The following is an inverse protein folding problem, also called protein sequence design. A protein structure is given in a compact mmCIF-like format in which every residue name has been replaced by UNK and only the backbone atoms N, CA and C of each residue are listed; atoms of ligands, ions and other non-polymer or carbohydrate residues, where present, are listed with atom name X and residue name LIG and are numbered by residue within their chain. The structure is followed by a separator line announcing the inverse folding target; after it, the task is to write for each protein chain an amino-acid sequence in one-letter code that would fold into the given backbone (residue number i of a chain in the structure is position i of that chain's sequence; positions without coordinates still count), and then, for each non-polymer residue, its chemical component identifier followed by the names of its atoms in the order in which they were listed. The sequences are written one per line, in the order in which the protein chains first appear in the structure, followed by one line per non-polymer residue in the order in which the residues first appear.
data_IF_354825588257
#
_entry.id   IF_354825588257
#
_cell.length_a   1.000
_cell.length_b   1.000
_cell.length_c   1.000
_cell.angle_alpha   90.00
_cell.angle_beta   90.00
_cell.angle_gamma   90.00
#
_symmetry.space_group_name_H-M   'P 1'
#
loop_
_entity.id
_entity.type
_entity.pdbx_description
1 polymer ?
#
# COMPACT_ATOMS: atom_id res chain seq x y z
N UNK A 1 -46.78 -75.96 -20.78
CA UNK A 1 -47.97 -75.80 -20.79
C UNK A 1 -47.93 -75.19 -19.62
N UNK A 2 -48.37 -73.50 -19.23
CA UNK A 2 -49.19 -73.01 -18.24
C UNK A 2 -48.85 -71.11 -18.48
N UNK A 3 -50.07 -71.34 -19.04
CA UNK A 3 -50.09 -69.33 -18.59
C UNK A 3 -50.57 -68.99 -17.84
N UNK A 4 -50.07 -67.73 -17.08
CA UNK A 4 -50.57 -66.74 -15.97
C UNK A 4 -50.41 -65.51 -17.02
N UNK A 5 -51.68 -65.00 -16.27
CA UNK A 5 -52.37 -63.64 -17.15
C UNK A 5 -51.84 -62.47 -15.97
N UNK A 6 -51.70 -61.15 -16.49
CA UNK A 6 -51.61 -59.92 -15.40
C UNK A 6 -51.82 -59.05 -16.58
N UNK A 7 -52.65 -58.14 -16.82
CA UNK A 7 -53.03 -57.09 -16.36
C UNK A 7 -52.34 -55.74 -16.84
N UNK A 8 -53.32 -55.28 -17.81
CA UNK A 8 -53.17 -53.70 -18.34
C UNK A 8 -53.82 -52.80 -17.84
N UNK A 9 -52.87 -51.76 -16.95
CA UNK A 9 -53.07 -51.02 -16.67
C UNK A 9 -53.00 -49.57 -17.21
N UNK A 10 -54.14 -48.86 -17.33
CA UNK A 10 -54.63 -47.67 -17.90
C UNK A 10 -53.38 -46.46 -17.09
N UNK A 11 -52.40 -45.70 -18.41
CA UNK A 11 -51.68 -44.91 -17.47
C UNK A 11 -52.75 -43.80 -17.95
N UNK A 12 -53.57 -42.60 -16.88
CA UNK A 12 -53.76 -41.32 -17.01
C UNK A 12 -52.82 -40.15 -17.19
N UNK A 13 -52.82 -39.46 -18.29
CA UNK A 13 -51.74 -38.50 -18.49
C UNK A 13 -53.08 -37.37 -17.72
N UNK A 14 -51.97 -36.69 -16.65
CA UNK A 14 -52.48 -36.14 -15.55
C UNK A 14 -51.38 -34.69 -16.42
N UNK A 15 -52.02 -34.23 -17.12
CA UNK A 15 -51.49 -32.61 -17.83
C UNK A 15 -51.03 -31.74 -16.44
N UNK A 16 -49.70 -31.68 -16.11
CA UNK A 16 -49.86 -30.54 -14.98
C UNK A 16 -49.13 -29.72 -15.91
N UNK A 17 -50.02 -28.31 -15.04
CA UNK A 17 -49.63 -27.38 -15.69
C UNK A 17 -48.06 -26.57 -15.03
N UNK A 18 -47.93 -26.41 -15.69
CA UNK A 18 -46.25 -25.78 -15.19
C UNK A 18 -46.46 -24.50 -14.68
N UNK A 19 -46.68 -23.85 -13.65
CA UNK A 19 -46.47 -22.62 -13.15
C UNK A 19 -45.30 -21.47 -13.51
N UNK A 20 -45.18 -20.82 -14.57
CA UNK A 20 -43.32 -20.09 -14.31
C UNK A 20 -44.15 -19.28 -13.96
N UNK A 21 -43.01 -19.28 -12.27
CA UNK A 21 -42.88 -18.36 -11.83
C UNK A 21 -42.12 -17.53 -12.20
N UNK A 22 -42.36 -16.22 -12.35
CA UNK A 22 -41.18 -15.03 -12.57
C UNK A 22 -40.04 -15.41 -12.38
N UNK A 23 -39.45 -15.37 -12.59
CA UNK A 23 -37.57 -15.66 -12.81
C UNK A 23 -37.33 -13.95 -12.28
N UNK A 24 -37.50 -13.75 -10.91
CA UNK A 24 -36.64 -12.28 -10.48
C UNK A 24 -35.63 -12.43 -10.75
N UNK A 25 -35.01 -11.41 -12.09
CA UNK A 25 -33.51 -11.08 -12.33
C UNK A 25 -33.00 -10.34 -11.22
N UNK A 26 -31.92 -11.58 -11.08
CA UNK A 26 -30.80 -11.28 -9.94
C UNK A 26 -30.16 -10.29 -10.55
N UNK A 27 -30.69 -8.71 -9.65
CA UNK A 27 -29.52 -7.59 -10.34
C UNK A 27 -28.86 -7.78 -9.63
N UNK A 28 -27.43 -8.40 -10.95
CA UNK A 28 -26.11 -8.24 -10.19
C UNK A 28 -25.64 -6.58 -10.29
N UNK A 29 -26.07 -6.78 -8.66
CA UNK A 29 -25.61 -5.68 -7.94
C UNK A 29 -24.24 -4.84 -8.37
N UNK A 30 -24.53 -3.88 -8.79
CA UNK A 30 -23.02 -2.97 -9.44
C UNK A 30 -22.80 -2.67 -8.03
N UNK A 31 -21.75 -3.59 -7.83
CA UNK A 31 -20.54 -2.96 -7.01
C UNK A 31 -19.46 -1.60 -7.26
N UNK A 32 -19.83 -0.70 -6.90
CA UNK A 32 -19.72 0.91 -7.06
C UNK A 32 -18.22 0.53 -6.55
N UNK A 33 -16.90 0.60 -7.33
CA UNK A 33 -15.73 0.30 -6.78
C UNK A 33 -15.03 1.82 -6.31
N UNK A 34 -14.72 1.86 -5.28
CA UNK A 34 -14.38 2.83 -4.51
C UNK A 34 -13.82 3.74 -5.56
N UNK A 35 -13.99 5.09 -5.67
CA UNK A 35 -13.36 5.99 -6.28
C UNK A 35 -12.02 6.95 -5.45
N UNK A 36 -11.09 6.25 -5.90
CA UNK A 36 -9.44 7.38 -5.15
C UNK A 36 -9.82 8.75 -5.11
N UNK A 37 -9.37 10.19 -4.57
CA UNK A 37 -9.34 10.89 -4.37
C UNK A 37 -7.94 10.58 -4.75
N UNK A 38 -7.59 12.43 -5.64
CA UNK A 38 -6.69 12.38 -6.91
C UNK A 38 -6.51 14.03 -6.96
N UNK A 39 -5.28 14.29 -6.71
CA UNK A 39 -4.32 15.62 -7.08
C UNK A 39 -3.55 15.73 -8.03
N UNK A 40 -3.03 16.29 -8.97
CA UNK A 40 -2.02 16.64 -9.97
C UNK A 40 -0.94 16.99 -8.88
N UNK A 41 0.32 16.56 -9.66
CA UNK A 41 1.20 17.63 -8.45
C UNK A 41 2.27 18.16 -9.51
N UNK A 42 3.22 17.91 -10.29
CA UNK A 42 4.62 18.20 -10.97
C UNK A 42 3.93 17.16 -12.41
N UNK A 43 2.88 18.07 -13.12
CA UNK A 43 2.37 17.19 -14.06
C UNK A 43 3.08 17.90 -15.46
N UNK A 44 3.59 19.13 -15.40
CA UNK A 44 4.65 19.68 -16.54
C UNK A 44 5.79 19.70 -15.88
N UNK A 45 6.65 19.90 -17.70
CA UNK A 45 7.98 19.23 -17.21
C UNK A 45 8.90 21.00 -16.37
N UNK A 46 7.95 22.11 -16.56
CA UNK A 46 8.50 23.11 -15.69
C UNK A 46 8.44 22.60 -14.54
N UNK A 47 6.90 22.44 -13.80
CA UNK A 47 6.74 21.86 -12.67
C UNK A 47 8.17 20.78 -11.52
N UNK A 48 7.71 19.79 -12.70
CA UNK A 48 9.25 19.24 -12.50
C UNK A 48 10.15 19.50 -12.12
N UNK A 49 10.58 20.38 -12.99
CA UNK A 49 12.27 21.19 -12.96
C UNK A 49 12.33 21.82 -11.00
N UNK A 50 10.85 22.88 -11.63
CA UNK A 50 11.23 23.98 -10.01
C UNK A 50 10.81 22.57 -8.90
N UNK A 51 10.16 21.56 -9.13
CA UNK A 51 10.29 20.82 -7.42
C UNK A 51 11.55 20.39 -7.70
N UNK A 52 12.21 19.17 -8.37
CA UNK A 52 13.79 18.73 -8.07
C UNK A 52 14.89 19.82 -7.77
N UNK A 53 15.02 21.18 -8.22
CA UNK A 53 15.45 22.38 -7.96
C UNK A 53 15.08 22.31 -6.19
N UNK A 54 14.04 22.68 -6.37
CA UNK A 54 13.26 22.95 -4.65
C UNK A 54 14.19 22.08 -3.82
N UNK A 55 14.36 20.59 -3.62
CA UNK A 55 14.95 19.78 -2.89
C UNK A 55 16.58 19.94 -3.30
N UNK A 56 17.57 20.29 -2.56
CA UNK A 56 19.21 20.32 -2.06
C UNK A 56 18.85 19.59 -0.90
N UNK A 57 20.28 18.47 -1.18
CA UNK A 57 20.54 17.55 -0.42
C UNK A 57 20.21 18.31 1.16
N UNK A 58 20.90 19.68 1.69
CA UNK A 58 20.47 19.98 2.98
C UNK A 58 18.79 20.46 3.18
N UNK A 59 18.31 20.33 2.27
CA UNK A 59 16.76 20.31 2.71
C UNK A 59 15.84 19.12 2.90
N UNK A 60 16.90 18.10 2.40
CA UNK A 60 16.31 16.77 2.05
C UNK A 60 16.50 16.14 3.64
N UNK A 61 17.79 16.48 4.36
CA UNK A 61 18.46 15.92 5.48
C UNK A 61 17.26 16.79 6.62
N UNK A 62 17.50 17.99 6.21
CA UNK A 62 16.71 18.98 7.16
C UNK A 62 14.94 19.11 7.57
N UNK A 63 14.44 17.77 6.64
CA UNK A 63 13.15 17.58 6.66
C UNK A 63 13.03 16.52 7.77
N UNK A 64 12.11 17.46 8.36
CA UNK A 64 11.56 16.36 10.15
C UNK A 64 10.49 15.11 9.25
N UNK A 65 10.39 14.02 10.19
CA UNK A 65 9.59 13.09 10.43
C UNK A 65 8.09 13.77 9.95
N UNK A 66 6.99 12.80 9.19
CA UNK A 66 5.82 13.24 9.59
C UNK A 66 5.33 12.55 10.44
N UNK A 67 4.65 12.79 11.54
CA UNK A 67 3.84 11.65 12.50
C UNK A 67 2.30 11.57 11.95
N UNK A 68 1.97 10.48 12.03
CA UNK A 68 0.60 10.07 11.70
C UNK A 68 0.00 10.93 12.56
N UNK A 69 -1.21 11.32 12.43
CA UNK A 69 -2.28 11.52 13.16
C UNK A 69 -2.84 10.17 14.19
N UNK A 70 -2.88 10.12 15.55
CA UNK A 70 -3.45 8.78 16.32
C UNK A 70 -4.92 8.82 16.02
N UNK A 71 -5.30 7.52 15.67
CA UNK A 71 -6.99 7.11 15.85
C UNK A 71 -7.37 8.18 17.03
N UNK A 72 -8.24 8.94 16.76
CA UNK A 72 -9.30 9.66 17.89
C UNK A 72 -10.30 9.18 18.49
N UNK A 73 -9.83 9.08 19.58
CA UNK A 73 -10.73 8.10 20.61
C UNK A 73 -12.32 9.13 20.93
N UNK A 74 -13.59 8.24 20.64
CA UNK A 74 -15.00 9.29 20.56
C UNK A 74 -15.19 10.15 19.25
N UNK A 75 -14.65 9.68 17.82
CA UNK A 75 -15.31 9.77 17.08
C UNK A 75 -16.93 8.80 17.00
N UNK A 76 -18.13 9.97 16.91
CA UNK A 76 -19.24 9.08 17.31
C UNK A 76 -20.09 8.53 16.23
N UNK A 77 -19.33 8.26 14.80
CA UNK A 77 -19.21 7.22 13.93
C UNK A 77 -18.41 5.76 14.05
N UNK A 78 -18.60 5.20 14.40
CA UNK A 78 -17.58 3.95 14.04
C UNK A 78 -17.15 3.82 12.40
N UNK A 79 -15.61 3.80 13.35
CA UNK A 79 -14.13 3.19 12.37
C UNK A 79 -15.00 2.47 11.29
N UNK A 80 -14.46 3.28 9.48
CA UNK A 80 -14.82 2.22 8.58
C UNK A 80 -14.27 1.41 8.81
N UNK A 81 -14.79 -0.16 8.25
CA UNK A 81 -13.83 -1.45 7.99
C UNK A 81 -13.49 -1.15 6.71
N UNK A 82 -12.27 -2.01 5.90
CA UNK A 82 -11.93 -1.64 4.69
C UNK A 82 -13.09 -3.42 4.21
N UNK A 83 -13.23 -3.21 3.27
CA UNK A 83 -14.19 -3.44 2.07
C UNK A 83 -12.68 -4.81 1.78
N UNK A 84 -13.49 -6.12 2.44
CA UNK A 84 -13.02 -7.26 1.66
C UNK A 84 -13.54 -7.97 0.71
N UNK A 85 -12.43 -8.58 -0.56
CA UNK A 85 -12.88 -8.82 -1.75
C UNK A 85 -12.27 -10.14 -1.62
N UNK A 86 -12.08 -10.66 -3.10
CA UNK A 86 -11.16 -11.51 -3.97
C UNK A 86 -9.81 -11.25 -3.52
N UNK A 87 -9.28 -12.52 -2.82
CA UNK A 87 -7.72 -12.24 -2.94
C UNK A 87 -6.91 -11.82 -4.53
N UNK A 88 -6.38 -11.10 -4.50
CA UNK A 88 -5.17 -10.31 -5.55
C UNK A 88 -4.01 -10.37 -5.50
N UNK A 89 -3.46 -10.51 -6.71
CA UNK A 89 -1.45 -10.65 -6.72
C UNK A 89 -1.10 -10.05 -7.69
N UNK A 90 -0.38 -8.91 -7.93
CA UNK A 90 0.66 -8.87 -9.02
C UNK A 90 2.17 -8.96 -8.18
N UNK A 91 3.00 -10.08 -9.12
CA UNK A 91 4.43 -10.24 -8.65
C UNK A 91 5.09 -9.12 -8.96
N UNK A 92 6.41 -9.22 -8.45
CA UNK A 92 7.20 -8.35 -8.86
C UNK A 92 8.35 -8.59 -9.93
N UNK A 93 8.43 -7.23 -9.97
CA UNK A 93 9.00 -7.36 -11.65
C UNK A 93 10.37 -7.49 -11.43
N UNK A 94 10.86 -8.55 -12.37
CA UNK A 94 12.35 -9.06 -12.79
C UNK A 94 12.60 -10.35 -11.64
N UNK A 95 11.21 -10.74 -11.14
CA UNK A 95 11.27 -12.22 -10.11
C UNK A 95 11.79 -13.35 -11.38
N UNK A 96 12.47 -13.95 -10.96
CA UNK A 96 12.98 -15.61 -11.45
C UNK A 96 12.00 -16.43 -10.35
N UNK A 97 11.45 -17.28 -10.92
CA UNK A 97 10.25 -18.77 -9.88
C UNK A 97 11.75 -18.80 -8.32
N UNK A 98 11.84 -17.93 -7.37
CA UNK A 98 12.27 -18.22 -5.87
C UNK A 98 11.82 -19.15 -5.13
N UNK A 99 12.49 -20.10 -5.01
CA UNK A 99 11.52 -21.12 -3.49
C UNK A 99 11.22 -20.35 -2.17
N UNK A 100 10.08 -21.04 -1.40
CA UNK A 100 9.15 -20.26 -0.54
C UNK A 100 10.26 -19.80 0.75
N UNK A 101 10.50 -18.08 0.88
CA UNK A 101 11.15 -17.77 1.87
C UNK A 101 11.10 -18.89 3.45
N UNK A 102 12.06 -18.58 3.48
CA UNK A 102 12.39 -19.42 5.15
C UNK A 102 11.96 -18.66 6.47
N UNK A 103 11.47 -18.74 7.54
CA UNK A 103 10.68 -18.54 8.56
C UNK A 103 12.00 -17.04 9.19
N UNK A 104 11.60 -15.95 9.31
CA UNK A 104 12.23 -14.72 9.36
C UNK A 104 12.71 -14.98 10.76
N UNK A 105 13.85 -14.91 11.29
CA UNK A 105 14.16 -14.08 12.57
C UNK A 105 13.21 -13.01 12.46
N UNK A 106 12.84 -12.60 13.87
CA UNK A 106 11.99 -11.07 14.68
C UNK A 106 13.43 -10.15 14.24
N UNK A 107 13.03 -9.44 14.16
CA UNK A 107 13.63 -8.17 13.97
C UNK A 107 12.44 -6.87 14.65
N UNK A 108 12.72 -5.82 15.73
CA UNK A 108 12.37 -4.55 16.00
C UNK A 108 12.73 -3.33 15.33
N UNK A 109 13.51 -3.18 14.54
CA UNK A 109 14.00 -1.70 13.71
C UNK A 109 15.05 -2.04 13.87
N UNK A 110 16.08 -3.15 13.20
CA UNK A 110 17.48 -2.94 13.24
C UNK A 110 17.72 -2.62 11.67
N UNK A 111 18.84 -2.18 11.26
CA UNK A 111 19.31 -1.55 9.91
C UNK A 111 19.25 -3.11 8.93
N UNK A 112 18.60 -2.84 8.16
CA UNK A 112 19.09 -3.71 6.96
C UNK A 112 20.04 -3.48 6.36
N UNK A 113 21.22 -4.80 6.15
CA UNK A 113 22.10 -5.30 5.83
C UNK A 113 22.37 -5.95 4.70
N UNK A 114 21.47 -7.03 4.38
CA UNK A 114 21.81 -8.11 3.21
C UNK A 114 21.46 -7.32 1.74
N UNK A 115 21.38 -6.38 1.75
CA UNK A 115 21.41 -5.83 0.14
C UNK A 115 19.78 -5.78 -0.22
N UNK A 116 19.93 -6.67 -1.96
CA UNK A 116 18.80 -7.38 -2.59
C UNK A 116 17.87 -5.82 -3.37
N UNK A 117 16.78 -6.46 -3.82
CA UNK A 117 15.96 -5.24 -4.48
C UNK A 117 15.07 -4.66 -3.66
N UNK A 118 15.35 -4.72 -2.43
CA UNK A 118 14.51 -3.92 -1.28
C UNK A 118 15.16 -2.49 -1.26
N UNK A 119 16.51 -2.61 -1.28
CA UNK A 119 17.26 -1.50 -0.98
C UNK A 119 17.06 -0.58 -2.31
N UNK A 120 16.95 -0.76 -3.19
CA UNK A 120 16.39 -0.22 -4.18
C UNK A 120 15.20 0.28 -4.55
N UNK A 121 14.18 -0.56 -4.26
CA UNK A 121 13.31 -0.28 -4.49
C UNK A 121 12.16 0.61 -3.18
N UNK A 122 13.02 0.38 -1.90
CA UNK A 122 12.41 0.81 -0.59
C UNK A 122 13.19 2.40 -0.74
N UNK A 123 12.58 3.78 -0.39
CA UNK A 123 12.89 5.23 -0.37
C UNK A 123 12.56 5.90 0.25
N UNK A 124 13.64 7.23 0.64
CA UNK A 124 12.64 8.30 1.54
C UNK A 124 11.75 8.97 0.70
N UNK A 125 10.92 9.93 1.13
CA UNK A 125 9.55 10.43 0.34
C UNK A 125 10.09 12.16 1.12
N UNK A 126 9.80 13.13 0.18
CA UNK A 126 10.02 14.63 0.85
C UNK A 126 9.17 15.37 -0.25
N UNK A 127 8.62 15.92 0.96
CA UNK A 127 7.30 16.56 0.43
C UNK A 127 6.83 18.36 1.64
N UNK A 128 6.57 19.09 0.76
CA UNK A 128 5.76 20.47 1.63
C UNK A 128 4.70 20.19 1.82
N UNK A 129 4.56 20.27 3.45
CA UNK A 129 2.82 20.07 3.80
C UNK A 129 3.21 21.42 5.05
N UNK A 130 1.63 22.45 4.45
CA UNK A 130 1.63 23.29 5.40
C UNK A 130 2.57 24.54 5.65
N UNK A 131 3.51 24.06 4.19
CA UNK A 131 4.80 25.48 4.61
C UNK A 131 5.43 24.97 4.97
N UNK A 132 5.65 23.93 5.33
CA UNK A 132 6.97 23.18 5.65
C UNK A 132 7.52 22.28 5.10
N UNK A 133 8.62 21.79 5.18
CA UNK A 133 9.33 20.49 4.94
C UNK A 133 9.02 19.01 5.73
N UNK A 134 9.00 17.92 5.20
CA UNK A 134 8.58 16.61 6.00
C UNK A 134 9.19 15.67 5.28
N UNK A 135 9.30 14.41 5.76
CA UNK A 135 9.69 13.49 5.27
C UNK A 135 8.96 11.93 5.81
N UNK A 136 8.88 10.54 4.46
CA UNK A 136 8.20 9.85 4.78
C UNK A 136 9.59 8.67 4.32
N UNK A 137 8.73 7.63 4.29
CA UNK A 137 8.73 6.31 3.42
C UNK A 137 7.84 6.06 2.22
N UNK A 138 8.46 4.87 0.89
CA UNK A 138 7.52 4.85 0.24
C UNK A 138 8.39 3.20 -0.56
N UNK A 139 7.50 2.57 -1.42
CA UNK A 139 8.48 1.44 -2.14
C UNK A 139 7.69 2.00 -3.49
N UNK A 140 8.66 1.66 -4.52
CA UNK A 140 8.54 1.63 -5.95
C UNK A 140 7.69 0.06 -6.04
N UNK A 141 6.85 -0.05 -6.66
CA UNK A 141 5.46 -1.32 -6.65
C UNK A 141 5.83 -1.40 -8.31
N UNK A 142 5.49 -3.15 -8.53
CA UNK A 142 5.27 -3.70 -9.75
C UNK A 142 3.90 -2.48 -10.24
N UNK A 143 3.85 -2.26 -11.55
CA UNK A 143 2.59 -1.54 -12.01
C UNK A 143 2.69 -1.31 -13.73
N UNK A 144 1.65 -1.45 -14.17
CA UNK A 144 1.37 -1.33 -15.70
C UNK A 144 1.97 -0.38 -16.55
N UNK A 145 2.01 1.02 -16.14
CA UNK A 145 2.93 2.31 -16.21
C UNK A 145 4.55 2.43 -15.61
N UNK A 146 4.54 1.30 -15.09
CA UNK A 146 5.75 1.07 -14.20
C UNK A 146 6.47 2.26 -13.71
N UNK A 147 5.93 3.18 -12.94
CA UNK A 147 5.95 4.53 -12.12
C UNK A 147 5.11 4.80 -11.15
N UNK A 148 4.67 3.60 -10.28
CA UNK A 148 3.89 3.81 -9.12
C UNK A 148 4.91 3.48 -7.50
N UNK A 149 4.38 3.94 -6.90
CA UNK A 149 5.60 4.37 -5.72
C UNK A 149 4.07 4.08 -4.40
N UNK A 150 4.00 3.16 -3.64
CA UNK A 150 2.99 2.84 -2.77
C UNK A 150 3.33 3.48 -1.53
N UNK A 151 2.71 4.72 -0.42
CA UNK A 151 3.38 4.93 0.27
C UNK A 151 1.66 5.17 1.70
N UNK A 152 2.05 5.92 2.87
CA UNK A 152 1.11 6.18 3.53
C UNK A 152 -0.16 7.39 3.18
N UNK A 153 -1.12 7.22 3.18
CA UNK A 153 -2.24 8.49 3.09
C UNK A 153 -1.80 9.71 3.73
N UNK A 154 -1.45 9.55 5.06
CA UNK A 154 -0.59 11.02 5.65
C UNK A 154 0.36 11.72 4.94
N UNK A 155 1.35 10.78 4.02
CA UNK A 155 2.42 11.29 3.61
C UNK A 155 2.01 12.00 2.09
N UNK A 156 0.95 11.90 1.25
CA UNK A 156 0.68 12.52 0.34
C UNK A 156 -0.25 13.41 0.65
N UNK A 157 -1.71 13.46 1.74
CA UNK A 157 -2.26 14.51 2.35
C UNK A 157 -2.75 14.39 3.76
N UNK A 158 -2.93 15.41 4.44
CA UNK A 158 -3.24 15.62 5.62
C UNK A 158 -3.58 17.36 5.60
N UNK A 159 -4.56 17.35 7.00
CA UNK A 159 -5.17 19.00 7.20
C UNK A 159 -5.76 19.25 6.16
N UNK A 160 -6.45 18.54 5.28
CA UNK A 160 -7.35 18.99 4.15
C UNK A 160 -6.43 19.25 2.87
N UNK A 161 -5.36 19.58 2.93
CA UNK A 161 -4.63 19.83 1.35
C UNK A 161 -3.73 18.45 1.28
N UNK A 162 -3.38 18.16 -0.31
CA UNK A 162 -2.52 17.37 -0.48
C UNK A 162 -1.53 18.06 -0.55
N UNK A 163 -0.30 17.44 -0.32
CA UNK A 163 1.40 17.78 -0.23
C UNK A 163 1.81 18.36 -1.62
N UNK A 164 2.63 19.34 -1.48
CA UNK A 164 3.66 19.76 -2.80
C UNK A 164 4.61 19.17 -2.72
N UNK A 165 5.77 19.85 -3.84
CA UNK A 165 7.19 18.99 -3.63
C UNK A 165 7.07 18.19 -3.57
N UNK A 166 6.34 17.33 -3.64
CA UNK A 166 6.53 15.52 -3.81
C UNK A 166 7.74 15.33 -4.20
N UNK A 167 8.93 14.12 -3.96
CA UNK A 167 9.66 13.15 -4.56
C UNK A 167 10.14 11.95 -3.95
N UNK A 168 9.80 10.83 -5.05
CA UNK A 168 10.91 9.43 -3.67
C UNK A 168 12.30 9.76 -4.38
N UNK A 169 12.66 9.21 -3.27
CA UNK A 169 14.49 8.85 -3.13
C UNK A 169 14.53 7.56 -2.94
N UNK A 170 14.83 6.53 -4.33
CA UNK A 170 14.75 5.32 -3.84
C UNK A 170 16.18 4.93 -3.50
N UNK A 171 16.74 4.07 -2.78
CA UNK A 171 18.06 3.78 -1.78
C UNK A 171 18.63 5.03 -1.13
N UNK A 172 17.51 5.79 -0.69
CA UNK A 172 18.50 6.57 0.22
C UNK A 172 19.39 6.46 0.84
N UNK A 173 20.59 6.91 1.37
CA UNK A 173 21.62 6.80 2.35
C UNK A 173 22.73 7.64 2.47
N UNK A 174 21.67 8.24 3.49
CA UNK A 174 22.71 9.30 4.42
C UNK A 174 23.05 10.39 3.06
N UNK A 175 22.05 10.66 2.75
CA UNK A 175 22.09 11.82 1.91
C UNK A 175 22.47 11.60 0.39
N UNK A 176 22.83 10.37 -0.04
CA UNK A 176 23.37 9.95 -1.13
C UNK A 176 22.00 9.52 -1.79
N UNK A 177 21.75 9.70 -3.52
CA UNK A 177 20.75 9.33 -4.53
C UNK A 177 20.58 8.72 -5.39
N UNK A 178 21.37 7.09 -5.39
CA UNK A 178 21.86 6.37 -6.73
C UNK A 178 21.55 6.01 -7.04
N UNK A 179 19.98 6.50 -7.30
CA UNK A 179 18.88 6.51 -8.51
C UNK A 179 18.13 7.56 -8.39
N UNK A 180 19.25 8.84 -8.00
CA UNK A 180 18.11 10.11 -8.37
C UNK A 180 17.18 10.00 -7.40
N UNK A 181 16.61 11.36 -7.64
CA UNK A 181 15.36 11.87 -7.39
C UNK A 181 14.00 12.11 -8.22
N UNK A 182 12.86 11.33 -7.87
CA UNK A 182 11.92 11.50 -8.63
C UNK A 182 10.65 12.44 -8.30
N UNK A 183 10.47 13.31 -9.25
CA UNK A 183 8.94 13.88 -8.96
C UNK A 183 7.86 13.27 -9.10
N UNK A 184 6.78 13.19 -8.17
CA UNK A 184 5.50 12.62 -8.38
C UNK A 184 4.44 13.96 -9.18
N UNK A 185 3.70 13.30 -10.31
CA UNK A 185 3.08 13.96 -11.44
C UNK A 185 1.81 14.02 -11.02
N UNK A 186 1.53 13.00 -9.94
CA UNK A 186 0.04 12.66 -9.42
C UNK A 186 0.39 12.10 -7.99
N UNK A 187 -0.94 12.44 -7.25
CA UNK A 187 -0.83 11.87 -5.88
C UNK A 187 -2.30 11.23 -5.56
N UNK A 188 -2.45 10.26 -5.59
CA UNK A 188 -3.64 9.48 -4.53
C UNK A 188 -4.15 9.34 -3.76
N UNK A 189 -5.05 8.88 -3.23
CA UNK A 189 -5.53 8.53 -1.57
C UNK A 189 -7.04 8.24 -1.63
N UNK A 190 -7.26 6.97 -0.57
CA UNK A 190 -8.51 6.27 -0.41
C UNK A 190 -9.64 7.56 -0.04
N UNK A 191 -10.55 7.64 -0.62
CA UNK A 191 -11.99 8.27 -0.18
C UNK A 191 -12.04 8.91 1.15
N UNK A 192 -11.97 7.56 2.06
CA UNK A 192 -12.28 7.94 3.51
C UNK A 192 -10.86 8.56 4.13
N UNK A 193 -9.49 7.79 3.83
CA UNK A 193 -8.41 8.83 4.28
C UNK A 193 -8.75 10.61 4.24
N UNK A 194 -9.23 11.18 2.32
CA UNK A 194 -9.40 11.87 1.95
C UNK A 194 -10.17 13.09 2.74
N UNK A 195 -11.62 12.32 3.17
CA UNK A 195 -12.73 12.74 3.60
C UNK A 195 -12.10 13.48 5.12
N UNK A 196 -11.58 12.26 5.60
CA UNK A 196 -12.08 12.06 7.65
C UNK A 196 -10.58 12.13 7.81
N UNK A 197 -9.39 11.59 7.14
CA UNK A 197 -8.20 11.34 7.68
C UNK A 197 -8.23 9.84 9.15
N UNK A 198 -9.25 8.86 8.47
CA UNK A 198 -9.22 7.54 9.16
C UNK A 198 -8.42 6.56 8.53
N UNK A 199 -7.77 6.12 9.67
CA UNK A 199 -6.58 5.35 10.04
C UNK A 199 -6.49 4.09 9.38
N UNK A 200 -7.75 3.38 8.76
CA UNK A 200 -7.89 2.42 8.54
C UNK A 200 -7.80 2.20 6.87
N UNK A 201 -7.55 3.27 6.50
CA UNK A 201 -7.31 3.53 4.84
C UNK A 201 -6.31 4.38 4.61
N UNK A 202 -5.29 4.85 5.79
CA UNK A 202 -4.30 5.44 5.91
C UNK A 202 -3.29 4.71 4.70
N UNK A 203 -3.42 5.01 3.43
CA UNK A 203 -3.03 4.41 1.58
C UNK A 203 -3.06 5.20 0.99
N UNK A 204 -2.03 5.12 0.69
CA UNK A 204 -1.93 6.38 -0.89
C UNK A 204 -1.06 5.66 -2.02
N UNK A 205 -0.83 6.47 -2.90
CA UNK A 205 -0.33 5.95 -4.10
C UNK A 205 0.27 7.46 -5.13
N UNK A 206 1.86 7.19 -5.33
CA UNK A 206 1.99 8.10 -6.31
C UNK A 206 2.54 8.20 -7.44
N UNK A 207 1.49 9.17 -8.61
CA UNK A 207 2.50 8.03 -9.93
C UNK A 207 3.72 9.46 -10.54
N UNK A 208 4.60 8.72 -10.76
CA UNK A 208 6.32 8.86 -10.23
C UNK A 208 6.46 9.89 -12.23
N UNK A 209 7.21 10.89 -12.01
CA UNK A 209 7.57 11.29 -13.73
C UNK A 209 8.70 9.94 -14.11
N UNK A 210 8.96 10.19 -15.30
CA UNK A 210 9.92 9.90 -15.77
C UNK A 210 11.23 10.21 -15.36
N UNK A 211 12.58 9.94 -14.88
CA UNK A 211 13.52 10.56 -14.99
C UNK A 211 14.57 10.11 -15.93
N UNK A 212 15.08 10.92 -16.83
CA UNK A 212 16.10 10.74 -17.97
C UNK A 212 15.61 10.00 -19.10
N UNK A 213 14.00 10.25 -19.37
CA UNK A 213 13.62 9.52 -20.53
C UNK A 213 13.62 7.44 -20.03
N UNK A 214 13.61 7.52 -18.76
CA UNK A 214 13.45 6.01 -17.95
C UNK A 214 12.22 6.16 -16.91
N UNK A 215 11.34 4.93 -17.19
CA UNK A 215 10.45 4.97 -15.68
C UNK A 215 11.11 4.35 -14.50
N UNK A 216 10.65 4.73 -13.49
CA UNK A 216 10.95 4.54 -12.05
C UNK A 216 11.25 3.03 -12.36
N UNK A 217 10.51 1.82 -12.16
CA UNK A 217 10.57 0.31 -12.24
C UNK A 217 11.79 -0.03 -12.84
N UNK A 218 11.96 0.44 -14.52
CA UNK A 218 12.86 0.33 -15.13
C UNK A 218 14.08 0.37 -14.43
N UNK A 219 13.88 1.61 -13.88
CA UNK A 219 15.41 2.02 -13.11
C UNK A 219 15.84 0.81 -11.75
N UNK A 220 15.03 0.60 -10.81
CA UNK A 220 15.17 0.50 -9.50
C UNK A 220 14.32 -1.14 -9.12
N UNK A 221 13.41 -1.40 -10.41
CA UNK A 221 12.59 -3.11 -9.87
C UNK A 221 10.99 -2.20 -9.71
N UNK A 222 10.51 -3.30 -9.48
CA UNK A 222 9.18 -2.74 -8.54
C UNK A 222 8.91 -4.22 -7.46
N UNK A 223 8.31 -4.19 -6.57
CA UNK A 223 7.75 -4.80 -5.34
C UNK A 223 6.58 -5.40 -6.08
N UNK A 224 6.34 -6.69 -5.41
CA UNK A 224 5.01 -7.29 -5.83
C UNK A 224 4.10 -6.98 -5.08
N UNK A 225 2.81 -6.55 -5.32
CA UNK A 225 1.77 -6.06 -4.52
C UNK A 225 0.47 -7.02 -4.24
N UNK A 226 -0.24 -6.91 -3.29
CA UNK A 226 -1.63 -7.73 -2.82
C UNK A 226 -2.36 -6.75 -2.27
N UNK A 227 -3.56 -7.36 -2.30
CA UNK A 227 -4.46 -7.06 -1.81
C UNK A 227 -6.07 -8.19 -1.24
N UNK A 228 -6.71 -7.96 -0.05
CA UNK A 228 -7.56 -8.91 -0.05
C UNK A 228 -6.88 -10.35 0.26
N UNK A 229 -5.70 -9.63 1.16
CA UNK A 229 -4.87 -11.31 1.69
C UNK A 229 -5.14 -11.35 3.30
N UNK A 230 -5.50 -13.23 3.42
CA UNK A 230 -5.55 -13.57 4.76
C UNK A 230 -4.65 -12.67 5.68
N UNK A 231 -5.43 -12.32 6.88
CA UNK A 231 -4.43 -11.55 8.16
C UNK A 231 -3.75 -12.52 8.57
N UNK A 232 -3.01 -11.53 9.53
CA UNK A 232 -1.94 -12.58 10.98
C UNK A 232 -0.52 -13.35 10.40
N UNK A 233 -0.40 -12.25 9.43
CA UNK A 233 0.88 -13.17 8.36
C UNK A 233 1.87 -12.68 9.03
N UNK A 234 2.99 -13.47 8.21
CA UNK A 234 4.31 -13.15 8.39
C UNK A 234 4.92 -12.31 7.66
N UNK A 235 5.26 -10.72 8.51
CA UNK A 235 5.61 -10.17 7.44
C UNK A 235 7.04 -9.19 7.71
N UNK A 236 7.19 -8.64 6.59
CA UNK A 236 8.47 -7.65 7.02
C UNK A 236 7.90 -6.17 6.47
N UNK A 237 8.76 -5.21 7.36
CA UNK A 237 8.34 -3.55 7.43
C UNK A 237 9.92 -3.20 7.70
N UNK A 238 9.82 -2.12 6.13
CA UNK A 238 10.92 -1.28 6.19
C UNK A 238 10.67 -0.06 6.13
N UNK A 239 11.63 0.83 6.19
CA UNK A 239 11.46 2.50 6.61
C UNK A 239 12.67 3.21 6.58
N UNK A 240 12.42 4.40 6.41
CA UNK A 240 13.89 4.87 7.15
C UNK A 240 12.91 6.19 8.02
N UNK A 241 12.98 6.07 9.65
CA UNK A 241 12.59 5.94 10.71
C UNK A 241 13.85 7.93 10.36
N UNK A 242 13.46 8.65 11.16
CA UNK A 242 14.29 9.95 11.52
C UNK A 242 13.59 10.61 12.87
N UNK A 243 13.51 9.90 13.56
CA UNK A 243 13.15 10.68 15.26
C UNK A 243 14.10 9.66 15.99
N UNK A 244 14.97 10.27 17.31
CA UNK A 244 15.45 9.43 18.02
C UNK A 244 15.25 8.32 17.91
N UNK A 245 15.66 6.99 18.10
CA UNK A 245 17.48 6.90 18.18
C UNK A 245 17.63 6.81 16.80
N UNK A 246 17.08 6.46 15.87
CA UNK A 246 17.20 7.60 14.30
C UNK A 246 17.06 8.60 14.03
N UNK A 247 18.13 9.17 12.70
CA UNK A 247 18.71 10.00 12.09
C UNK A 247 17.72 9.87 10.37
N UNK A 248 17.25 8.77 9.87
CA UNK A 248 16.90 8.79 8.70
C UNK A 248 17.49 8.94 7.33
N UNK A 249 18.98 7.90 7.59
CA UNK A 249 19.78 7.90 6.99
C UNK A 249 20.05 6.55 6.69
N UNK A 250 19.27 5.68 7.71
CA UNK A 250 19.43 4.13 7.31
C UNK A 250 18.08 3.64 6.38
N UNK A 251 17.90 2.78 5.71
CA UNK A 251 16.82 1.62 5.57
C UNK A 251 16.91 0.68 6.91
N UNK A 252 16.03 0.30 7.71
CA UNK A 252 15.33 -0.20 9.26
C UNK A 252 14.67 -0.91 8.53
N UNK A 253 14.49 -1.84 9.40
CA UNK A 253 13.25 -3.16 8.82
C UNK A 253 12.77 -4.05 10.38
N UNK A 254 11.82 -3.91 10.36
CA UNK A 254 11.18 -5.17 11.31
C UNK A 254 10.66 -6.56 10.74
N UNK A 255 10.65 -7.33 11.65
CA UNK A 255 9.88 -8.35 10.71
C UNK A 255 9.30 -9.64 12.21
N UNK A 256 8.11 -10.19 11.83
CA UNK A 256 6.86 -11.25 13.02
C UNK A 256 5.99 -11.26 12.28
N UNK A 257 5.17 -11.90 13.10
CA UNK A 257 3.89 -12.48 12.55
C UNK A 257 2.61 -11.24 12.91
N UNK A 258 2.13 -10.80 12.16
CA UNK A 258 1.32 -9.34 12.22
C UNK A 258 0.27 -10.21 13.07
N UNK A 259 -0.30 -9.16 14.15
CA UNK A 259 -1.53 -9.21 14.78
C UNK A 259 -2.83 -8.23 14.58
N UNK A 260 -3.98 -8.86 14.63
CA UNK A 260 -5.29 -7.55 14.45
C UNK A 260 -4.99 -6.28 15.71
N UNK A 261 -4.93 -5.36 15.28
CA UNK A 261 -5.34 -4.35 16.46
C UNK A 261 -6.83 -4.05 16.85
N UNK A 262 -7.11 -4.73 18.13
CA UNK A 262 -8.25 -5.21 19.27
C UNK A 262 -8.44 -3.54 19.41
N UNK A 263 -7.85 -2.43 19.73
CA UNK A 263 -8.00 -1.27 20.06
C UNK A 263 -8.90 -0.12 19.24
N UNK A 264 -8.47 0.41 18.64
CA UNK A 264 -9.25 1.77 18.38
C UNK A 264 -9.44 1.57 16.72
N UNK A 265 -8.43 0.92 15.89
CA UNK A 265 -8.48 0.52 14.35
C UNK A 265 -8.73 -0.69 14.06
N UNK A 266 -9.05 -1.03 12.96
CA UNK A 266 -9.04 -2.37 12.29
C UNK A 266 -7.37 -2.61 11.50
N UNK A 267 -6.70 -2.53 11.82
CA UNK A 267 -5.62 -2.38 11.06
C UNK A 267 -4.92 -3.28 11.77
N UNK A 268 -3.65 -4.00 10.59
CA UNK A 268 -2.40 -4.73 11.41
C UNK A 268 -1.37 -4.28 12.52
N UNK A 269 -1.19 -5.03 13.18
CA UNK A 269 0.05 -4.48 13.94
C UNK A 269 1.34 -5.32 14.32
N UNK A 270 2.35 -4.93 14.36
CA UNK A 270 3.65 -5.90 14.27
C UNK A 270 4.51 -5.00 15.22
N UNK A 271 5.57 -6.00 15.80
CA UNK A 271 6.34 -5.82 17.02
C UNK A 271 7.59 -4.93 16.24
N UNK A 272 7.89 -3.28 16.43
CA UNK A 272 8.52 -2.16 15.64
C UNK A 272 9.13 -1.50 15.99
N UNK A 273 9.93 -0.98 16.43
CA UNK A 273 10.53 0.37 16.78
C UNK A 273 10.81 1.26 16.33
N UNK A 274 10.30 1.41 14.37
CA UNK A 274 11.20 2.60 13.79
C UNK A 274 9.93 3.36 14.31
N UNK A 275 10.63 4.51 14.05
CA UNK A 275 9.93 6.31 14.44
C UNK A 275 9.30 7.11 13.53
N UNK A 276 8.81 7.89 13.86
CA UNK A 276 8.43 9.01 12.62
C UNK A 276 9.79 8.80 11.96
N UNK A 277 8.89 9.19 10.03
CA UNK A 277 9.67 8.98 9.01
C UNK A 277 10.10 7.85 8.33
N UNK A 278 9.70 6.30 9.01
CA UNK A 278 9.34 5.42 8.50
C UNK A 278 7.87 4.69 7.76
N UNK A 279 6.78 5.96 8.14
CA UNK A 279 5.64 6.12 7.37
C UNK A 279 5.43 5.87 6.20
N UNK A 280 4.63 5.42 5.64
CA UNK A 280 4.49 4.93 4.15
C UNK A 280 5.31 3.76 3.78
N UNK A 281 6.44 3.15 4.23
CA UNK A 281 7.15 2.04 4.56
C UNK A 281 6.69 0.95 4.04
N UNK A 282 7.23 -0.39 3.54
CA UNK A 282 6.29 -1.40 3.10
C UNK A 282 6.14 -2.29 3.88
N UNK A 283 4.97 -3.03 3.79
CA UNK A 283 5.19 -4.28 4.50
C UNK A 283 4.91 -5.57 3.94
N UNK A 284 5.93 -6.09 3.97
CA UNK A 284 5.70 -7.22 2.91
C UNK A 284 5.46 -8.98 3.38
N UNK A 285 4.70 -9.25 2.41
CA UNK A 285 4.26 -10.79 2.97
C UNK A 285 5.68 -11.40 1.86
N UNK A 286 5.62 -12.82 2.29
CA UNK A 286 6.44 -13.72 1.09
C UNK A 286 8.22 -12.99 1.00
N UNK A 287 8.32 -12.41 1.68
CA UNK A 287 9.69 -11.90 1.56
C UNK A 287 10.99 -12.60 1.57
N UNK A 288 11.73 -12.56 0.32
CA UNK A 288 13.16 -13.60 0.55
C UNK A 288 14.03 -12.47 0.65
N UNK A 289 14.80 -13.00 1.86
CA UNK A 289 16.02 -12.00 2.41
C UNK A 289 16.84 -11.90 1.29
N UNK A 290 17.20 -13.37 0.82
CA UNK A 290 18.23 -13.24 -0.59
C UNK A 290 18.14 -12.41 -1.40
N UNK A 291 16.77 -12.39 -2.41
CA UNK A 291 16.47 -11.72 -3.30
C UNK A 291 16.22 -9.64 -3.21
N UNK A 292 15.82 -10.00 -1.82
CA UNK A 292 15.20 -8.44 -1.24
C UNK A 292 13.34 -8.94 -2.04
N UNK A 293 13.16 -9.58 -2.50
CA UNK A 293 11.75 -9.71 -3.11
C UNK A 293 11.18 -9.81 -2.51
N UNK A 294 9.44 -9.20 -2.31
CA UNK A 294 8.79 -9.69 -1.38
C UNK A 294 7.07 -9.08 -2.10
N UNK A 295 5.99 -9.08 -1.56
CA UNK A 295 4.66 -8.35 -1.91
C UNK A 295 4.18 -7.49 -0.87
N UNK A 296 3.88 -6.68 -1.53
CA UNK A 296 3.36 -5.57 -0.50
C UNK A 296 2.28 -5.93 -0.42
N UNK A 297 1.64 -5.59 1.37
CA UNK A 297 0.43 -5.46 1.50
C UNK A 297 -0.15 -4.93 2.85
N UNK A 298 1.04 -4.11 2.93
CA UNK A 298 0.32 -2.82 3.98
C UNK A 298 1.61 -1.98 3.83
N UNK A 299 1.82 -0.47 4.59
CA UNK A 299 2.68 0.05 4.70
C UNK A 299 2.45 0.51 6.17
N UNK A 300 3.96 0.87 6.81
CA UNK A 300 3.87 1.72 8.15
C UNK A 300 2.84 3.16 8.22
N UNK A 301 1.88 2.92 9.22
CA UNK A 301 1.08 3.96 8.99
C UNK A 301 1.21 4.99 10.38
N UNK A 302 0.91 4.32 11.83
CA UNK A 302 0.85 4.70 13.00
C UNK A 302 1.21 3.96 13.79
N UNK A 303 1.71 4.66 15.56
CA UNK A 303 1.73 4.03 17.09
C UNK A 303 0.59 4.62 17.38
N UNK A 304 0.20 3.95 18.60
CA UNK A 304 -0.35 4.31 19.78
C UNK A 304 0.70 5.24 20.59
N UNK A 305 0.74 6.00 21.51
CA UNK A 305 1.34 6.44 22.53
C UNK A 305 1.38 5.86 24.02
N UNK A 306 0.64 4.68 23.86
CA UNK A 306 0.96 3.70 25.26
C UNK A 306 1.22 2.28 24.69
N UNK A 307 1.47 2.35 23.59
CA UNK A 307 2.29 1.24 22.53
C UNK A 307 2.86 1.32 21.37
N UNK A 308 3.91 2.15 22.22
CA UNK A 308 5.03 2.47 21.32
C UNK A 308 5.88 1.56 20.89
N UNK A 309 6.02 0.34 21.12
CA UNK A 309 6.73 -0.77 20.38
C UNK A 309 6.15 -1.17 19.49
N UNK A 310 4.80 -1.41 19.00
CA UNK A 310 4.33 -1.51 17.91
C UNK A 310 3.90 -0.55 16.85
N UNK A 311 3.93 -1.12 15.58
CA UNK A 311 3.71 -0.41 14.33
C UNK A 311 2.53 -0.72 13.66
N UNK A 312 1.59 0.14 13.56
CA UNK A 312 0.40 -0.28 12.79
C UNK A 312 0.22 0.06 11.25
N UNK A 313 -0.73 -0.58 10.56
CA UNK A 313 -0.23 -0.81 9.05
C UNK A 313 -1.77 -0.93 8.56
N UNK A 314 -2.21 -0.16 7.72
CA UNK A 314 -3.97 -0.41 7.15
C UNK A 314 -4.16 -1.84 6.07
N UNK A 315 -5.16 -2.79 6.41
CA UNK A 315 -5.52 -3.35 5.71
C UNK A 315 -5.99 -3.06 4.30
N UNK A 316 -4.82 -3.84 3.32
CA UNK A 316 -5.14 -3.44 2.21
C UNK A 316 -6.35 -4.53 1.43
N UNK A 317 -7.34 -2.97 1.68
CA UNK A 317 -8.98 -4.24 1.09
C UNK A 317 -8.89 -3.34 -0.40
N UNK A 318 -10.47 -3.64 -0.92
CA UNK A 318 -10.63 -2.72 -1.65
C UNK A 318 -10.98 -1.54 -1.98
N UNK A 319 -10.55 -0.68 -1.84
CA UNK A 319 -10.27 0.67 -1.02
C UNK A 319 -8.68 0.99 -1.64
N UNK A 320 -8.26 -0.03 -1.00
CA UNK A 320 -6.18 0.27 -1.31
C UNK A 320 -6.19 -0.56 -2.82
N UNK A 321 -6.66 -1.24 -3.24
CA UNK A 321 -6.58 -2.00 -4.56
C UNK A 321 -7.12 -0.64 -5.43
N UNK A 322 -8.49 -0.26 -5.21
CA UNK A 322 -8.98 0.91 -6.49
C UNK A 322 -7.64 2.04 -6.59
N UNK A 323 -7.18 2.49 -5.34
CA UNK A 323 -6.13 3.21 -5.36
C UNK A 323 -4.84 3.06 -6.33
N UNK A 324 -4.63 1.65 -6.04
CA UNK A 324 -3.23 1.11 -6.66
C UNK A 324 -4.09 1.36 -8.08
N UNK A 325 -4.85 0.88 -8.69
CA UNK A 325 -5.42 0.40 -10.03
C UNK A 325 -5.71 1.99 -10.58
N UNK A 326 -6.21 2.57 -9.95
CA UNK A 326 -6.09 4.13 -10.27
C UNK A 326 -5.01 4.67 -10.89
N UNK A 327 -3.45 4.51 -9.98
CA UNK A 327 -2.30 4.81 -10.08
C UNK A 327 -1.72 4.30 -11.26
N UNK A 328 -2.08 2.98 -11.41
CA UNK A 328 -0.80 2.36 -12.21
C UNK A 328 -1.68 2.40 -13.84
N UNK A 329 -2.63 2.83 -13.94
CA UNK A 329 -3.58 3.14 -14.95
C UNK A 329 -3.28 4.56 -15.73
N UNK A 330 -2.92 5.62 -15.05
CA UNK A 330 -2.87 7.14 -14.86
C UNK A 330 -1.40 6.94 -16.46
N UNK A 331 -1.71 8.22 -16.76
CA UNK A 331 -0.43 8.67 -17.33
C UNK A 331 0.71 9.25 -16.49
N UNK A 332 2.16 9.02 -16.60
CA UNK A 332 3.30 9.13 -16.02
C UNK A 332 3.59 10.25 -16.63
N UNK A 333 3.61 10.74 -17.28
CA UNK A 333 4.40 11.50 -18.63
C UNK A 333 3.82 13.14 -18.75
#
# INVERSE_FOLDING_TARGET
MHRKVALISVLALAAGSAALLPASGAQAGVQVRPEPAQKAAADSASERRQVLTYWTERRMEAAPPLDAPGPKAGAKKAMAQPAEGTPWTAPPSGASKSRAASQAARSSGTPWTKGGAVVKTTGRVFFTTQGRNASCSGSAVTSANKSVVLTAGHCVKMGGAFHTNWVFVPGYDNGRRPFGTWAATRLLTTPQWNAREDINFDIAAAVIAPLEGKTLVDVVGGQGVAFNQPRRQQMYAFGYPAAAPYDGSKLIHCSGRAFDDVALSKDHGLTCNMTGGSSGGPWMLNFNESTGLGTQNSVNSFKYNFAPNWMFGPYFGNEAQAVYQAAQNANAA
#
